data_IF_767347462588
#
_entry.id   IF_767347462588
#
_cell.length_a   1.000
_cell.length_b   1.000
_cell.length_c   1.000
_cell.angle_alpha   90.00
_cell.angle_beta   90.00
_cell.angle_gamma   90.00
#
_symmetry.space_group_name_H-M   'P 1'
#
loop_
_entity.id
_entity.type
_entity.pdbx_description
1 polymer ?
#
# COMPACT_ATOMS: atom_id res chain seq x y z
N UNK A 1 2.40 -29.72 26.89
CA UNK A 1 2.35 -30.32 28.29
C UNK A 1 3.74 -29.45 29.19
N UNK A 2 5.06 -29.14 29.08
CA UNK A 2 6.17 -28.89 29.82
C UNK A 2 5.78 -27.03 29.68
N UNK A 3 5.61 -26.26 28.58
CA UNK A 3 4.36 -25.38 28.84
C UNK A 3 3.86 -25.02 29.94
N UNK A 4 2.71 -25.75 30.24
CA UNK A 4 1.61 -25.78 31.09
C UNK A 4 1.97 -26.37 32.26
N UNK A 5 3.34 -26.91 32.65
CA UNK A 5 3.67 -27.27 33.91
C UNK A 5 4.69 -26.09 34.40
N UNK A 6 4.92 -25.66 34.00
CA UNK A 6 6.00 -24.71 34.13
C UNK A 6 5.46 -23.29 34.45
N UNK A 7 4.06 -22.90 33.50
CA UNK A 7 3.12 -21.50 33.54
C UNK A 7 2.26 -21.12 34.82
N UNK A 8 1.52 -22.78 34.58
CA UNK A 8 0.27 -23.37 35.08
C UNK A 8 -0.99 -22.58 34.22
N UNK A 9 -0.65 -22.95 32.57
CA UNK A 9 -1.58 -23.11 31.93
C UNK A 9 -1.20 -23.12 30.45
N UNK A 10 -1.98 -23.45 29.33
CA UNK A 10 -1.59 -23.79 28.02
C UNK A 10 -1.26 -22.41 27.50
N UNK A 11 -0.40 -22.59 26.82
CA UNK A 11 0.51 -21.41 25.77
C UNK A 11 -0.42 -20.48 24.95
N UNK A 12 -1.48 -21.96 24.45
CA UNK A 12 -2.76 -20.92 23.68
C UNK A 12 -4.09 -21.49 24.39
N UNK A 13 -4.84 -20.31 24.88
CA UNK A 13 -5.73 -20.45 25.96
C UNK A 13 -7.10 -19.77 25.69
N UNK A 14 -8.24 -20.56 25.97
CA UNK A 14 -9.69 -19.83 25.79
C UNK A 14 -9.87 -19.60 23.97
N UNK A 15 -11.20 -19.26 23.98
CA UNK A 15 -12.05 -19.84 22.69
C UNK A 15 -11.09 -18.99 21.32
N UNK A 16 -10.08 -18.22 21.09
CA UNK A 16 -9.63 -17.75 20.00
C UNK A 16 -8.06 -18.51 20.05
N UNK A 17 -8.06 -19.40 20.88
CA UNK A 17 -6.53 -20.55 21.33
C UNK A 17 -6.57 -21.36 20.13
N UNK A 18 -7.36 -21.77 19.46
CA UNK A 18 -7.58 -22.61 18.23
C UNK A 18 -6.80 -22.02 16.84
N UNK A 19 -7.37 -20.76 16.70
CA UNK A 19 -6.66 -19.73 15.49
C UNK A 19 -5.34 -19.41 16.09
N UNK A 20 -5.13 -18.49 17.18
CA UNK A 20 -3.83 -17.98 17.51
C UNK A 20 -2.68 -18.60 17.58
N UNK A 21 -2.67 -19.93 17.85
CA UNK A 21 -1.92 -21.54 17.37
C UNK A 21 -1.58 -21.38 16.36
N UNK A 22 -1.82 -20.84 15.32
CA UNK A 22 -1.61 -20.76 13.53
C UNK A 22 -0.76 -19.52 13.18
N UNK A 23 -1.69 -18.41 14.13
CA UNK A 23 -1.24 -17.22 13.70
C UNK A 23 -0.40 -16.06 14.51
N UNK A 24 -0.55 -16.42 15.82
CA UNK A 24 0.77 -15.91 16.74
C UNK A 24 1.62 -16.72 17.01
N UNK A 25 2.87 -16.25 17.52
CA UNK A 25 4.08 -16.83 18.41
C UNK A 25 3.84 -17.32 19.06
N UNK A 26 4.05 -18.45 19.85
CA UNK A 26 3.93 -18.92 21.05
C UNK A 26 4.54 -17.85 22.34
N UNK A 27 3.44 -18.05 23.04
CA UNK A 27 4.43 -16.96 24.72
C UNK A 27 5.37 -17.04 25.25
N UNK A 28 5.93 -16.71 25.59
CA UNK A 28 7.27 -16.66 26.65
C UNK A 28 7.08 -17.79 28.13
N UNK A 29 7.42 -18.04 28.72
CA UNK A 29 7.35 -19.39 29.61
C UNK A 29 7.36 -17.93 30.85
N UNK A 30 8.61 -17.26 31.01
CA UNK A 30 9.14 -16.32 31.74
C UNK A 30 7.93 -15.36 31.79
N UNK A 31 7.46 -14.67 30.78
CA UNK A 31 6.42 -13.60 31.45
C UNK A 31 4.62 -13.90 31.91
N UNK A 32 5.22 -15.22 32.66
CA UNK A 32 4.10 -15.72 33.59
C UNK A 32 4.68 -16.52 34.51
N UNK A 33 5.96 -17.04 34.94
CA UNK A 33 7.14 -16.85 35.73
C UNK A 33 8.00 -16.53 35.64
N UNK A 34 8.48 -15.19 36.49
CA UNK A 34 9.83 -14.26 35.84
C UNK A 34 10.93 -14.99 36.80
N UNK A 35 10.81 -16.11 37.46
CA UNK A 35 12.04 -17.04 38.29
C UNK A 35 12.68 -18.31 37.06
N UNK A 36 12.12 -17.99 36.01
CA UNK A 36 12.57 -18.99 34.98
C UNK A 36 13.73 -18.47 34.60
N UNK A 37 14.80 -19.51 34.42
CA UNK A 37 15.84 -19.00 33.94
C UNK A 37 15.66 -18.89 32.28
N UNK A 38 16.37 -18.07 31.41
CA UNK A 38 16.06 -17.43 29.87
C UNK A 38 16.05 -18.78 29.00
N UNK A 39 17.35 -19.70 29.51
CA UNK A 39 17.58 -20.63 28.09
C UNK A 39 16.05 -21.72 28.26
N UNK A 40 15.19 -21.61 29.48
CA UNK A 40 13.91 -22.55 29.29
C UNK A 40 13.34 -21.65 28.32
N UNK A 41 12.78 -20.22 28.34
CA UNK A 41 12.22 -19.91 27.47
C UNK A 41 12.49 -20.18 25.98
N UNK A 42 13.86 -20.22 25.55
CA UNK A 42 14.26 -20.80 23.99
C UNK A 42 14.00 -22.08 23.85
N UNK A 43 14.32 -23.15 24.96
CA UNK A 43 14.04 -24.50 24.92
C UNK A 43 12.86 -24.87 24.47
N UNK A 44 11.60 -24.25 25.19
CA UNK A 44 10.01 -24.19 25.38
C UNK A 44 9.72 -23.39 23.67
N UNK A 45 9.47 -22.36 23.81
CA UNK A 45 9.50 -21.72 22.36
C UNK A 45 9.66 -22.30 21.07
N UNK A 46 10.93 -22.95 21.14
CA UNK A 46 11.59 -24.12 19.94
C UNK A 46 10.67 -25.36 20.11
N UNK A 47 10.17 -25.91 20.97
CA UNK A 47 9.61 -26.82 21.08
C UNK A 47 8.54 -27.05 20.82
N UNK A 48 7.50 -25.43 20.87
CA UNK A 48 6.12 -25.33 20.24
C UNK A 48 6.37 -24.52 19.23
N UNK A 49 7.10 -24.43 18.45
CA UNK A 49 7.12 -23.58 17.03
C UNK A 49 6.37 -24.00 16.05
N UNK A 50 5.79 -22.88 15.40
CA UNK A 50 4.75 -23.43 14.54
C UNK A 50 5.22 -24.32 13.13
N UNK A 51 6.58 -23.88 12.52
CA UNK A 51 6.85 -24.81 11.67
C UNK A 51 7.63 -26.26 11.92
N UNK A 52 7.17 -26.89 11.83
CA UNK A 52 8.10 -28.03 12.21
C UNK A 52 8.96 -28.48 11.82
N UNK A 53 9.51 -27.80 11.27
CA UNK A 53 11.65 -27.64 10.58
C UNK A 53 11.77 -26.71 11.81
N UNK A 54 11.26 -26.07 12.65
CA UNK A 54 12.05 -25.01 13.88
C UNK A 54 11.95 -26.26 14.80
N UNK A 55 11.32 -26.81 15.30
CA UNK A 55 11.16 -27.70 16.17
C UNK A 55 12.31 -28.27 16.32
N UNK A 56 12.78 -29.29 17.73
CA UNK A 56 13.59 -30.68 17.96
C UNK A 56 13.00 -31.44 16.71
N UNK A 57 14.19 -32.02 16.03
CA UNK A 57 13.76 -33.15 14.99
C UNK A 57 13.67 -34.47 16.47
N UNK A 58 13.72 -34.49 17.04
CA UNK A 58 13.79 -35.54 17.73
C UNK A 58 13.26 -35.10 18.97
N UNK A 59 12.55 -36.29 19.84
CA UNK A 59 11.79 -35.93 21.77
C UNK A 59 13.96 -36.09 21.93
N UNK A 60 14.70 -37.39 21.85
CA UNK A 60 16.30 -36.75 22.44
C UNK A 60 16.57 -35.63 22.68
N UNK A 61 16.82 -34.97 21.25
CA UNK A 61 17.70 -33.39 21.23
C UNK A 61 16.50 -32.90 22.28
N UNK A 62 15.23 -32.71 22.05
CA UNK A 62 14.53 -32.18 22.93
C UNK A 62 14.90 -32.19 24.73
N UNK A 63 15.39 -33.57 24.92
CA UNK A 63 15.64 -33.74 26.55
C UNK A 63 17.25 -33.92 26.49
N UNK A 64 17.83 -33.60 26.07
CA UNK A 64 19.21 -33.17 25.67
C UNK A 64 19.30 -31.45 26.09
N UNK A 65 18.82 -31.19 25.55
CA UNK A 65 19.31 -29.72 25.84
C UNK A 65 18.59 -29.42 26.94
N UNK A 66 17.19 -29.98 27.43
CA UNK A 66 16.81 -29.17 28.82
C UNK A 66 17.55 -30.06 29.45
N UNK A 67 18.31 -30.97 29.62
CA UNK A 67 18.87 -31.29 30.81
C UNK A 67 20.67 -30.56 30.88
N UNK A 68 20.82 -30.25 29.87
CA UNK A 68 21.74 -29.43 29.51
C UNK A 68 21.41 -28.16 30.25
N UNK A 69 20.24 -27.23 29.69
CA UNK A 69 20.04 -26.25 30.43
C UNK A 69 19.80 -25.94 31.50
N UNK A 70 19.37 -27.32 32.21
CA UNK A 70 18.98 -27.68 33.59
C UNK A 70 20.25 -27.33 34.76
N UNK A 71 21.15 -28.26 34.10
CA UNK A 71 22.11 -28.53 35.39
C UNK A 71 23.54 -27.39 35.35
N UNK A 72 23.14 -25.88 34.53
CA UNK A 72 24.25 -24.93 34.03
C UNK A 72 23.39 -23.69 34.72
N UNK A 73 23.85 -23.57 36.15
CA UNK A 73 23.83 -22.32 36.94
C UNK A 73 24.38 -21.07 37.06
N UNK A 74 25.67 -21.39 35.55
CA UNK A 74 26.26 -20.12 35.59
C UNK A 74 25.91 -19.75 33.68
N UNK A 75 24.92 -19.94 33.35
CA UNK A 75 23.97 -19.21 32.56
C UNK A 75 23.85 -17.57 32.89
N UNK A 76 24.72 -16.89 32.93
CA UNK A 76 24.87 -15.45 33.64
C UNK A 76 23.96 -14.58 32.96
N UNK A 77 23.26 -13.89 33.97
CA UNK A 77 22.78 -12.40 33.49
C UNK A 77 23.55 -11.72 32.42
N UNK A 78 23.61 -12.13 31.28
CA UNK A 78 24.03 -10.88 30.37
C UNK A 78 22.92 -10.02 30.10
N UNK A 79 23.10 -8.91 30.72
CA UNK A 79 21.71 -7.74 30.05
C UNK A 79 22.21 -7.62 28.76
N UNK A 80 23.36 -8.49 27.82
CA UNK A 80 23.52 -7.85 26.63
C UNK A 80 23.36 -9.01 25.18
N UNK A 81 23.03 -9.96 26.02
CA UNK A 81 22.84 -11.28 24.61
C UNK A 81 21.53 -11.56 24.22
N UNK A 82 20.30 -10.46 24.26
CA UNK A 82 19.20 -10.38 23.90
C UNK A 82 19.18 -9.81 22.71
N UNK A 83 20.03 -9.29 22.17
CA UNK A 83 19.70 -9.05 21.10
C UNK A 83 20.54 -9.96 19.43
N UNK A 84 20.84 -11.50 20.09
CA UNK A 84 21.13 -12.47 19.25
C UNK A 84 19.66 -13.55 19.01
N UNK A 85 18.86 -13.44 17.82
CA UNK A 85 18.21 -14.24 17.35
C UNK A 85 16.62 -14.91 17.87
N UNK A 86 15.73 -13.44 17.81
CA UNK A 86 14.59 -13.65 18.32
C UNK A 86 14.36 -14.00 16.41
N UNK A 87 14.76 -14.90 15.56
CA UNK A 87 13.92 -15.04 14.05
C UNK A 87 12.29 -14.36 14.16
N UNK A 88 12.91 -13.13 14.35
CA UNK A 88 10.74 -12.12 14.14
C UNK A 88 10.73 -12.38 13.07
N UNK A 89 9.96 -13.47 12.71
CA UNK A 89 9.31 -13.63 11.40
C UNK A 89 8.03 -12.75 11.50
N UNK A 90 7.02 -12.77 12.28
CA UNK A 90 5.87 -12.22 12.46
C UNK A 90 5.87 -10.26 12.24
N UNK A 91 7.04 -9.99 12.43
CA UNK A 91 7.10 -7.99 12.17
C UNK A 91 7.10 -7.92 10.58
N UNK A 92 8.58 -8.66 10.16
CA UNK A 92 8.57 -8.93 9.29
C UNK A 92 7.93 -9.05 8.24
N UNK A 93 6.83 -9.91 8.68
CA UNK A 93 5.37 -10.06 7.54
C UNK A 93 4.53 -9.09 7.72
N UNK A 94 4.42 -8.56 9.11
CA UNK A 94 3.42 -7.45 9.09
C UNK A 94 4.39 -6.21 8.28
N UNK A 95 5.33 -5.99 8.75
CA UNK A 95 6.11 -4.66 7.83
C UNK A 95 5.76 -4.93 6.06
N UNK A 96 5.97 -6.55 5.48
CA UNK A 96 6.14 -6.64 4.00
C UNK A 96 4.71 -6.01 3.68
N UNK A 97 3.14 -6.48 4.71
CA UNK A 97 1.75 -6.71 4.01
C UNK A 97 1.76 -4.76 4.01
N UNK A 98 2.07 -4.19 5.00
CA UNK A 98 2.04 -2.49 5.12
C UNK A 98 2.71 -2.07 4.11
N UNK A 99 3.97 -2.32 3.75
CA UNK A 99 4.55 -1.91 2.57
C UNK A 99 3.76 -1.94 1.36
N UNK A 100 3.01 -3.18 0.57
CA UNK A 100 2.78 -3.44 -0.56
C UNK A 100 1.04 -2.88 -0.03
N UNK A 101 0.33 -2.27 0.88
CA UNK A 101 -0.75 -1.67 1.13
C UNK A 101 0.17 0.00 0.96
N UNK A 102 0.73 0.45 0.95
CA UNK A 102 1.43 1.71 1.00
C UNK A 102 1.75 2.14 -0.85
N UNK A 103 2.00 1.15 -1.02
CA UNK A 103 2.68 0.92 -2.56
C UNK A 103 1.45 0.76 -3.49
N UNK A 104 0.24 0.01 -3.02
CA UNK A 104 -0.87 0.15 -3.97
C UNK A 104 -1.44 1.74 -3.79
N UNK A 105 -1.75 2.14 -2.49
CA UNK A 105 -2.27 3.48 -2.13
C UNK A 105 -1.18 4.53 -2.86
N UNK A 106 0.24 4.58 -3.56
CA UNK A 106 0.73 5.13 -3.78
C UNK A 106 0.35 5.17 -5.52
N UNK A 107 0.07 3.62 -5.80
CA UNK A 107 0.06 3.46 -7.14
C UNK A 107 -1.65 4.01 -7.65
N UNK A 108 -2.53 4.02 -6.55
CA UNK A 108 -4.18 4.41 -6.53
C UNK A 108 -4.11 6.05 -7.09
N UNK A 109 -2.73 6.15 -5.90
CA UNK A 109 -2.97 8.11 -6.24
C UNK A 109 -2.29 8.78 -7.77
N UNK A 110 -1.69 8.02 -8.34
CA UNK A 110 -0.74 8.41 -9.26
C UNK A 110 -1.61 8.06 -10.54
N UNK A 111 -3.00 7.05 -10.54
CA UNK A 111 -4.07 6.86 -11.31
C UNK A 111 -5.30 7.68 -11.80
N UNK A 112 -5.62 8.14 -10.06
CA UNK A 112 -6.85 9.20 -9.86
C UNK A 112 -6.14 10.76 -10.19
N UNK A 113 -4.75 10.65 -10.20
CA UNK A 113 -4.28 12.05 -10.81
C UNK A 113 -4.04 12.62 -11.82
N UNK A 114 -3.67 11.12 -12.82
CA UNK A 114 -3.97 10.85 -14.01
C UNK A 114 -5.32 11.24 -14.78
N UNK A 115 -5.99 10.75 -14.22
CA UNK A 115 -8.30 11.13 -14.47
C UNK A 115 -8.24 12.16 -14.65
N UNK A 116 -7.83 12.92 -12.97
CA UNK A 116 -8.54 13.89 -12.78
C UNK A 116 -7.84 15.50 -13.36
N UNK A 117 -6.99 15.09 -14.37
CA UNK A 117 -5.66 15.92 -15.40
C UNK A 117 -6.96 16.90 -16.09
N UNK A 118 -7.27 18.09 -16.03
CA UNK A 118 -8.22 18.56 -16.86
C UNK A 118 -7.77 18.62 -18.58
N UNK A 119 -8.60 18.45 -19.26
CA UNK A 119 -8.45 18.60 -20.71
C UNK A 119 -7.41 19.88 -20.67
N UNK A 120 -6.36 19.86 -21.63
CA UNK A 120 -5.53 20.36 -22.27
C UNK A 120 -6.45 21.88 -23.04
N UNK A 121 -6.00 22.66 -22.65
CA UNK A 121 -6.87 23.81 -23.51
C UNK A 121 -6.83 24.00 -24.93
N UNK A 122 -8.24 23.27 -25.91
CA UNK A 122 -8.10 23.62 -27.24
C UNK A 122 -7.50 25.07 -27.71
N UNK A 123 -6.77 24.55 -28.51
CA UNK A 123 -5.68 25.68 -29.16
C UNK A 123 -6.83 26.65 -29.83
N UNK A 124 -6.61 27.79 -29.61
CA UNK A 124 -8.12 28.78 -30.30
C UNK A 124 -7.18 29.67 -31.39
N UNK A 125 -7.61 29.02 -32.29
CA UNK A 125 -6.72 29.07 -33.73
C UNK A 125 -7.42 30.57 -34.38
N UNK A 126 -6.82 32.02 -33.83
CA UNK A 126 -6.75 33.35 -34.97
C UNK A 126 -6.65 33.43 -35.78
N UNK A 127 -7.73 33.61 -37.60
CA UNK A 127 -7.32 33.87 -38.89
C UNK A 127 -7.65 35.00 -38.83
N UNK A 128 -7.12 35.91 -39.78
CA UNK A 128 -6.96 36.77 -39.76
C UNK A 128 -7.40 36.36 -41.27
N UNK A 129 -8.48 37.03 -41.68
CA UNK A 129 -9.27 36.85 -43.15
C UNK A 129 -8.90 38.67 -43.80
N UNK A 130 -7.97 38.94 -44.67
CA UNK A 130 -8.44 39.87 -45.58
C UNK A 130 -9.35 39.88 -46.49
N UNK A 131 -10.34 40.68 -46.20
CA UNK A 131 -11.56 41.27 -47.14
C UNK A 131 -11.03 42.63 -48.06
N UNK A 132 -11.62 41.41 -49.39
CA UNK A 132 -11.22 42.95 -50.52
C UNK A 132 -12.19 44.19 -50.22
N UNK A 133 -11.40 45.54 -50.04
CA UNK A 133 -12.83 46.98 -50.71
C UNK A 133 -13.82 46.73 -51.05
N UNK A 134 -13.89 45.41 -51.76
CA UNK A 134 -14.97 45.26 -53.26
C UNK A 134 -16.32 44.39 -52.61
N UNK A 135 -15.64 43.69 -51.24
CA UNK A 135 -16.25 42.61 -50.75
C UNK A 135 -16.68 43.52 -49.50
N UNK A 136 -16.17 44.40 -48.72
CA UNK A 136 -15.83 44.84 -47.81
C UNK A 136 -17.46 45.17 -46.91
N UNK A 137 -17.57 44.52 -45.39
CA UNK A 137 -19.02 44.67 -44.77
C UNK A 137 -19.55 45.54 -44.85
N UNK A 138 -20.44 46.03 -45.08
CA UNK A 138 -21.64 47.18 -45.06
C UNK A 138 -21.75 47.39 -44.08
N UNK A 139 -20.92 48.94 -43.17
CA UNK A 139 -21.12 49.73 -42.07
C UNK A 139 -22.59 50.43 -42.19
N UNK A 140 -23.28 50.26 -41.15
CA UNK A 140 -24.39 51.20 -40.57
C UNK A 140 -25.92 50.70 -41.08
N UNK A 141 -25.88 49.26 -42.35
CA UNK A 141 -26.92 48.14 -42.33
C UNK A 141 -27.60 47.67 -40.83
N UNK A 142 -28.80 47.60 -40.94
CA UNK A 142 -29.66 46.86 -39.63
C UNK A 142 -28.95 45.47 -39.71
N UNK A 143 -28.40 44.98 -40.47
CA UNK A 143 -27.50 43.75 -40.99
C UNK A 143 -26.24 44.09 -40.76
N UNK A 144 -25.15 45.12 -40.32
CA UNK A 144 -24.16 44.71 -39.91
C UNK A 144 -23.98 43.94 -39.00
N UNK A 145 -22.89 43.49 -39.44
CA UNK A 145 -21.98 42.60 -38.64
C UNK A 145 -22.83 41.29 -38.41
N UNK A 146 -23.69 40.74 -38.84
CA UNK A 146 -24.53 39.63 -39.51
C UNK A 146 -23.59 38.63 -39.80
N UNK A 147 -22.75 37.45 -38.97
CA UNK A 147 -21.49 36.72 -39.57
C UNK A 147 -22.27 35.51 -39.41
N UNK A 148 -22.22 34.74 -40.10
CA UNK A 148 -22.80 33.10 -39.61
C UNK A 148 -21.79 32.28 -39.96
N UNK A 149 -21.37 31.11 -39.41
CA UNK A 149 -19.96 30.12 -39.21
C UNK A 149 -20.80 28.98 -39.76
N UNK A 150 -20.64 27.91 -40.42
CA UNK A 150 -21.15 26.63 -40.43
C UNK A 150 -20.60 25.73 -39.33
N UNK A 151 -21.36 24.53 -38.68
CA UNK A 151 -21.27 23.88 -38.09
C UNK A 151 -20.04 23.34 -37.62
N UNK A 152 -19.37 22.65 -39.18
CA UNK A 152 -18.03 22.37 -39.26
C UNK A 152 -16.73 23.46 -39.58
N UNK A 153 -17.00 24.30 -39.23
CA UNK A 153 -16.13 25.54 -39.43
C UNK A 153 -15.41 26.02 -41.06
N UNK A 154 -15.97 25.34 -42.06
CA UNK A 154 -15.14 25.26 -43.01
C UNK A 154 -16.09 26.44 -44.44
N UNK A 155 -16.83 27.08 -43.64
CA UNK A 155 -17.73 28.45 -44.27
C UNK A 155 -18.27 29.59 -43.49
N UNK A 156 -18.36 30.48 -44.29
CA UNK A 156 -18.63 31.56 -43.49
C UNK A 156 -19.78 32.61 -44.26
N UNK A 157 -20.43 32.65 -44.28
CA UNK A 157 -21.77 33.70 -44.80
C UNK A 157 -21.83 34.75 -44.32
N UNK A 158 -21.38 36.46 -45.13
CA UNK A 158 -21.92 37.58 -44.18
C UNK A 158 -22.45 38.42 -45.79
N UNK A 159 -22.78 39.12 -45.17
CA UNK A 159 -23.46 40.79 -46.09
C UNK A 159 -22.57 41.71 -46.84
N UNK A 160 -21.69 41.66 -47.98
CA UNK A 160 -20.98 42.44 -48.46
C UNK A 160 -20.84 43.16 -49.48
N UNK A 161 -19.85 43.71 -49.83
CA UNK A 161 -19.73 44.78 -51.17
C UNK A 161 -20.86 45.63 -51.43
N UNK A 162 -20.09 46.59 -53.04
CA UNK A 162 -21.78 47.39 -52.95
C UNK A 162 -22.81 47.63 -53.19
N UNK A 163 -23.56 46.53 -53.51
CA UNK A 163 -24.56 46.32 -53.18
C UNK A 163 -25.39 45.50 -52.10
N UNK A 164 -24.73 44.89 -51.23
CA UNK A 164 -25.22 44.57 -49.85
C UNK A 164 -25.44 43.25 -50.40
N UNK A 165 -24.67 42.62 -50.77
CA UNK A 165 -25.17 40.91 -51.23
C UNK A 165 -24.80 39.96 -50.45
N UNK A 166 -25.41 38.69 -50.66
CA UNK A 166 -24.76 37.97 -49.52
C UNK A 166 -23.50 36.77 -50.29
N UNK A 167 -22.59 36.93 -49.67
CA UNK A 167 -21.10 36.31 -49.55
C UNK A 167 -20.87 34.88 -48.68
N UNK A 168 -20.57 33.85 -49.90
CA UNK A 168 -20.38 33.00 -48.80
C UNK A 168 -18.83 32.30 -49.42
N UNK A 169 -17.80 31.94 -48.21
CA UNK A 169 -16.47 31.52 -48.80
C UNK A 169 -15.91 30.86 -47.47
#
# INVERSE_FOLDING_TARGET
>A
MLYEMLTGKPPFAGEEGFTERFTEPPPLPSKFRRNLPPVLDTIVTKAIARDPKDRYATATDFARELTEGSSNPSFSLSPGAVLAKASGGGLRQRTMLYALIALAVLMSGTAVWGWVRPAPPEPVVRYTLVVDSTEAMVQGSASSGRLDISPDGSRLAYIGGPSGQLLIR
#
